data_IF_122086117387
#
_entry.id   IF_122086117387
#
_cell.length_a   1.000
_cell.length_b   1.000
_cell.length_c   1.000
_cell.angle_alpha   90.00
_cell.angle_beta   90.00
_cell.angle_gamma   90.00
#
_symmetry.space_group_name_H-M   'P 1'
#
loop_
_entity.id
_entity.type
_entity.pdbx_description
1 polymer ?
#
# COMPACT_ATOMS: atom_id res chain seq x y z
N UNK A 1 -14.72 -8.68 -11.88
CA UNK A 1 -13.42 -8.70 -11.56
C UNK A 1 -12.97 -7.51 -11.76
N UNK A 2 -11.60 -7.61 -11.57
CA UNK A 2 -11.02 -6.41 -10.44
C UNK A 2 -10.31 -5.53 -11.27
N UNK A 3 -9.36 -4.44 -10.45
CA UNK A 3 -8.36 -4.03 -11.18
C UNK A 3 -7.47 -4.62 -11.94
N UNK A 4 -6.95 -4.46 -12.61
CA UNK A 4 -5.74 -4.49 -13.95
C UNK A 4 -4.83 -3.98 -13.11
N UNK A 5 -3.40 -5.07 -13.10
CA UNK A 5 -2.42 -4.95 -12.31
C UNK A 5 -1.29 -3.97 -12.71
N UNK A 6 -1.45 -3.32 -14.72
CA UNK A 6 -0.51 -2.41 -14.64
C UNK A 6 -1.18 -2.75 -16.54
N UNK A 7 -0.82 -1.47 -16.98
CA UNK A 7 -1.10 -1.28 -18.83
C UNK A 7 -0.31 -2.50 -19.49
N UNK A 8 0.79 -2.89 -18.85
CA UNK A 8 1.00 -4.26 -19.54
C UNK A 8 0.40 -5.50 -19.18
N UNK A 9 -0.95 -5.73 -18.49
CA UNK A 9 -1.70 -6.68 -18.15
C UNK A 9 -3.32 -6.48 -18.38
N UNK A 10 -3.76 -7.81 -18.94
CA UNK A 10 -4.88 -7.66 -19.16
C UNK A 10 -5.90 -8.39 -18.20
N UNK A 11 -5.32 -9.00 -16.87
CA UNK A 11 -6.14 -10.03 -15.52
C UNK A 11 -6.41 -8.87 -14.80
N UNK A 12 -7.26 -9.15 -13.80
CA UNK A 12 -7.84 -8.38 -12.69
C UNK A 12 -6.59 -9.07 -11.51
N UNK A 13 -5.97 -8.32 -11.26
CA UNK A 13 -5.12 -8.42 -9.52
C UNK A 13 -5.71 -8.11 -8.57
N UNK A 14 -5.69 -9.74 -7.46
CA UNK A 14 -6.62 -9.26 -6.32
C UNK A 14 -6.27 -8.53 -5.57
N UNK A 15 -5.12 -8.76 -4.88
CA UNK A 15 -4.42 -7.99 -3.92
C UNK A 15 -4.27 -6.32 -3.96
N UNK A 16 -4.31 -5.69 -5.83
CA UNK A 16 -4.98 -4.41 -5.99
C UNK A 16 -5.82 -4.18 -6.35
N UNK A 17 -6.99 -5.25 -6.23
CA UNK A 17 -8.72 -5.27 -6.01
C UNK A 17 -9.04 -4.82 -4.40
N UNK A 18 -8.35 -5.57 -3.55
CA UNK A 18 -8.58 -5.61 -1.87
C UNK A 18 -7.90 -4.17 -1.44
N UNK A 19 -6.44 -4.23 -1.62
CA UNK A 19 -6.53 -2.44 -0.70
C UNK A 19 -7.08 -1.47 -1.74
N UNK A 20 -7.55 -1.54 -2.36
CA UNK A 20 -8.48 -0.22 -3.38
C UNK A 20 -9.88 -0.06 -2.66
N UNK A 21 -10.19 -1.29 -1.78
CA UNK A 21 -11.53 -1.12 -1.65
C UNK A 21 -11.81 0.21 -0.25
N UNK A 22 -10.99 0.40 0.47
CA UNK A 22 -10.88 1.09 1.55
C UNK A 22 -11.05 2.55 1.04
N UNK A 23 -10.36 3.02 -0.10
CA UNK A 23 -9.94 4.24 -0.68
C UNK A 23 -11.49 4.18 -1.79
N UNK A 24 -12.34 3.27 -2.63
CA UNK A 24 -13.29 3.38 -3.06
C UNK A 24 -14.56 3.65 -2.10
N UNK A 25 -14.22 3.10 -0.51
CA UNK A 25 -14.95 3.72 0.49
C UNK A 25 -15.20 4.97 0.73
N UNK A 26 -13.73 5.53 0.87
CA UNK A 26 -13.65 7.38 1.24
C UNK A 26 -14.21 8.08 -0.13
N UNK A 27 -14.18 6.84 -1.19
CA UNK A 27 -14.81 8.42 -2.27
C UNK A 27 -16.25 8.33 -2.62
N UNK A 28 -16.48 7.12 -1.79
CA UNK A 28 -18.00 7.22 -1.47
C UNK A 28 -18.49 5.96 -2.75
N UNK A 29 -17.65 5.43 -3.48
CA UNK A 29 -18.04 4.12 -4.44
C UNK A 29 -18.56 3.16 -3.92
N UNK A 30 -19.38 3.02 -3.25
CA UNK A 30 -19.79 0.98 -2.28
C UNK A 30 -20.03 0.70 -3.09
N UNK A 31 -20.63 0.98 -4.30
CA UNK A 31 -21.39 0.16 -5.50
C UNK A 31 -20.10 -1.44 -5.96
N UNK A 32 -19.06 -0.26 -6.26
CA UNK A 32 -17.76 -0.53 -7.09
C UNK A 32 -16.62 -1.50 -5.67
N UNK A 33 -16.70 -1.35 -4.80
CA UNK A 33 -15.78 -2.00 -3.76
C UNK A 33 -16.86 -3.11 -2.94
N UNK A 34 -18.10 -3.39 -3.06
CA UNK A 34 -19.30 -4.19 -2.91
C UNK A 34 -18.74 -5.31 -4.40
N UNK A 35 -18.38 -4.70 -5.41
CA UNK A 35 -18.40 -5.90 -6.56
C UNK A 35 -16.80 -6.46 -6.29
N UNK A 36 -16.20 -5.65 -5.92
CA UNK A 36 -14.23 -6.25 -5.39
C UNK A 36 -14.71 -7.32 -4.59
N UNK A 37 -15.17 -7.01 -3.44
CA UNK A 37 -15.55 -7.78 -2.19
C UNK A 37 -16.08 -8.87 -2.37
N UNK A 38 -17.08 -8.84 -3.62
CA UNK A 38 -18.08 -10.19 -3.68
C UNK A 38 -17.24 -10.86 -4.85
N UNK A 39 -16.29 -10.83 -5.73
CA UNK A 39 -15.16 -11.00 -6.36
C UNK A 39 -13.91 -11.37 -5.94
N UNK A 40 -13.75 -10.93 -4.71
CA UNK A 40 -12.15 -11.87 -4.05
C UNK A 40 -12.82 -12.73 -2.87
N UNK A 41 -14.05 -12.69 -2.73
CA UNK A 41 -14.60 -13.68 -1.81
C UNK A 41 -14.74 -15.37 -2.82
N UNK A 42 -14.93 -14.70 -3.92
CA UNK A 42 -15.38 -16.04 -4.81
C UNK A 42 -13.94 -16.54 -5.87
N UNK A 43 -12.69 -15.85 -5.86
CA UNK A 43 -11.22 -16.44 -5.88
C UNK A 43 -10.23 -16.37 -4.79
N UNK A 44 -10.88 -16.79 -3.54
CA UNK A 44 -10.14 -17.54 -2.22
C UNK A 44 -10.05 -18.61 -2.86
N UNK A 45 -8.52 -19.04 -2.46
CA UNK A 45 -8.23 -20.90 -2.40
C UNK A 45 -9.19 -21.55 -1.12
N UNK A 46 -9.12 -22.70 -1.39
CA UNK A 46 -9.89 -23.33 -0.37
C UNK A 46 -8.90 -23.24 0.74
N UNK A 47 -7.26 -22.86 1.07
CA UNK A 47 -6.58 -23.01 2.22
C UNK A 47 -7.28 -21.27 3.13
N UNK A 48 -7.72 -21.00 2.40
CA UNK A 48 -8.04 -19.72 3.05
C UNK A 48 -7.11 -18.05 1.85
N UNK A 49 -6.09 -18.57 1.45
CA UNK A 49 -5.06 -17.55 0.90
C UNK A 49 -5.82 -17.02 -0.63
N UNK A 50 -5.10 -16.09 -0.73
CA UNK A 50 -5.24 -15.70 -2.28
C UNK A 50 -3.93 -15.54 -2.61
N UNK A 51 -3.94 -15.93 -4.42
CA UNK A 51 -2.97 -15.75 -5.10
C UNK A 51 -2.42 -14.56 -6.21
N UNK A 52 -1.11 -14.33 -6.06
CA UNK A 52 -0.55 -12.81 -7.03
C UNK A 52 0.33 -13.08 -7.76
N UNK A 53 0.36 -12.53 -8.75
CA UNK A 53 -0.43 -10.62 -9.17
C UNK A 53 -1.78 -11.52 -9.84
N UNK A 54 -2.25 -12.63 -10.12
CA UNK A 54 -3.36 -12.56 -10.95
C UNK A 54 -4.23 -14.20 -9.88
N UNK A 55 -5.03 -14.46 -10.57
CA UNK A 55 -5.93 -15.46 -9.60
C UNK A 55 -5.29 -16.76 -10.06
N UNK A 56 -4.64 -16.74 -11.09
CA UNK A 56 -3.78 -18.19 -11.63
C UNK A 56 -2.32 -18.36 -11.00
N UNK A 57 -2.05 -16.85 -10.47
CA UNK A 57 -0.62 -17.27 -9.90
C UNK A 57 -0.60 -18.11 -8.52
N UNK A 58 0.36 -17.78 -7.50
CA UNK A 58 0.73 -18.72 -6.41
C UNK A 58 -0.22 -18.18 -5.23
N UNK A 59 -0.27 -19.10 -3.67
CA UNK A 59 -0.83 -18.21 -2.30
C UNK A 59 0.36 -17.18 -2.18
N UNK A 60 0.25 -16.25 -1.74
CA UNK A 60 1.22 -15.14 -1.30
C UNK A 60 0.84 -14.34 -0.05
N UNK A 61 1.43 -14.41 0.82
CA UNK A 61 1.48 -13.21 1.89
C UNK A 61 1.33 -11.91 1.71
N UNK A 62 1.65 -11.62 1.13
CA UNK A 62 1.59 -9.75 0.73
C UNK A 62 0.09 -9.71 0.14
N UNK A 63 -0.24 -10.55 -1.47
CA UNK A 63 -1.52 -10.18 -1.94
C UNK A 63 -2.35 -10.69 -0.79
N UNK A 64 -2.57 -11.95 -0.15
CA UNK A 64 -3.98 -12.17 1.15
C UNK A 64 -3.57 -11.18 1.76
N UNK A 65 -2.38 -10.16 2.64
CA UNK A 65 -2.51 -9.18 3.67
C UNK A 65 -3.12 -7.91 3.00
N UNK A 66 -2.96 -7.82 2.24
CA UNK A 66 -3.68 -6.89 1.07
C UNK A 66 -5.10 -6.79 1.05
N UNK A 67 -6.08 -8.10 0.45
CA UNK A 67 -7.16 -7.74 0.57
C UNK A 67 -8.13 -8.12 2.08
N UNK A 68 -7.32 -8.48 2.86
CA UNK A 68 -7.46 -8.21 4.53
C UNK A 68 -7.67 -7.07 4.49
N UNK A 69 -6.88 -6.10 3.89
CA UNK A 69 -7.61 -4.65 4.52
C UNK A 69 -8.59 -3.91 3.91
N UNK A 70 -9.21 -4.80 2.51
CA UNK A 70 -9.86 -4.24 2.03
C UNK A 70 -11.66 -5.47 2.69
N UNK A 71 -11.11 -6.43 2.67
CA UNK A 71 -12.23 -7.27 3.41
C UNK A 71 -12.68 -6.41 4.99
N UNK A 72 -11.84 -6.36 5.34
CA UNK A 72 -12.00 -5.91 7.28
C UNK A 72 -12.83 -4.18 6.84
N UNK A 73 -12.19 -3.42 5.90
CA UNK A 73 -13.06 -2.17 5.37
C UNK A 73 -14.03 -1.89 5.29
N UNK A 74 -14.89 -3.13 4.50
CA UNK A 74 -16.22 -2.93 4.12
C UNK A 74 -16.83 -3.89 5.12
N UNK A 75 -16.53 -4.70 5.59
CA UNK A 75 -17.44 -5.94 6.88
C UNK A 75 -18.25 -5.46 7.40
N UNK A 76 -18.29 -3.83 7.85
CA UNK A 76 -19.36 -3.42 8.45
C UNK A 76 -20.65 -3.19 8.19
N UNK A 77 -20.30 -2.71 6.31
CA UNK A 77 -21.55 -3.02 5.35
C UNK A 77 -21.88 -4.35 4.77
N UNK A 78 -21.28 -4.80 4.29
CA UNK A 78 -21.03 -6.28 4.01
C UNK A 78 -20.08 -7.31 4.89
N UNK A 79 -21.32 -8.11 5.87
CA UNK A 79 -20.72 -8.71 7.01
C UNK A 79 -20.72 -10.40 6.24
N UNK A 80 -21.23 -10.77 5.31
CA UNK A 80 -20.92 -11.78 4.68
C UNK A 80 -19.74 -12.02 4.19
N UNK A 81 -18.70 -11.30 3.97
CA UNK A 81 -17.48 -11.73 3.76
C UNK A 81 -16.60 -11.59 5.18
N UNK A 82 -16.87 -12.11 6.33
CA UNK A 82 -16.32 -12.29 7.48
C UNK A 82 -15.90 -13.58 7.79
N UNK A 83 -16.48 -14.88 7.09
CA UNK A 83 -15.91 -15.98 6.83
C UNK A 83 -14.31 -16.13 5.96
N UNK A 84 -14.55 -15.64 4.66
CA UNK A 84 -13.41 -15.41 3.78
C UNK A 84 -12.41 -14.11 4.58
N UNK A 85 -12.80 -13.18 5.28
CA UNK A 85 -11.51 -12.52 6.01
C UNK A 85 -11.21 -13.38 7.23
N UNK A 86 -11.46 -13.94 7.52
CA UNK A 86 -11.20 -14.94 9.09
C UNK A 86 -10.83 -16.63 8.22
N UNK A 87 -10.86 -16.78 7.18
CA UNK A 87 -9.70 -18.00 6.33
C UNK A 87 -8.64 -17.42 5.90
N UNK A 88 -8.47 -15.96 5.60
CA UNK A 88 -7.27 -15.58 5.09
C UNK A 88 -6.40 -15.08 6.23
N UNK A 89 -7.33 -14.85 7.17
CA UNK A 89 -6.49 -14.70 8.57
C UNK A 89 -5.84 -15.66 9.23
N UNK A 90 -6.66 -16.53 9.72
CA UNK A 90 -5.76 -17.99 9.48
C UNK A 90 -5.01 -18.63 8.94
N UNK A 91 -4.81 -18.68 7.55
CA UNK A 91 -3.54 -18.53 6.77
C UNK A 91 -2.64 -17.94 7.03
N UNK A 92 -3.07 -16.55 6.82
CA UNK A 92 -1.51 -15.33 7.14
C UNK A 92 -1.11 -15.84 8.30
N UNK A 93 -1.93 -15.72 9.62
CA UNK A 93 -1.29 -16.32 10.87
C UNK A 93 -0.48 -18.00 10.93
N UNK A 94 -0.80 -18.36 9.88
CA UNK A 94 0.05 -19.76 9.57
C UNK A 94 1.49 -19.62 9.08
N UNK A 95 1.56 -18.19 8.61
CA UNK A 95 2.58 -18.63 7.68
C UNK A 95 4.01 -17.83 8.60
N UNK A 96 3.48 -17.32 9.47
CA UNK A 96 4.03 -16.76 10.64
C UNK A 96 4.97 -17.87 11.79
N UNK A 97 6.16 -18.32 11.64
CA UNK A 97 6.37 -19.52 12.17
C UNK A 97 7.04 -18.69 13.62
N UNK A 98 6.95 -19.75 14.90
CA UNK A 98 7.21 -19.58 15.92
C UNK A 98 8.59 -18.47 16.04
N UNK A 99 9.36 -18.58 15.23
CA UNK A 99 10.71 -17.84 15.24
C UNK A 99 10.41 -16.58 15.12
N UNK A 100 9.16 -16.92 14.42
CA UNK A 100 8.93 -14.88 13.86
C UNK A 100 9.04 -14.69 12.91
N UNK A 101 9.95 -15.63 11.56
CA UNK A 101 9.91 -15.70 9.92
C UNK A 101 8.98 -15.83 9.32
N UNK A 102 8.66 -15.20 8.46
CA UNK A 102 7.67 -15.35 7.06
C UNK A 102 8.16 -16.41 6.58
N UNK A 103 7.06 -17.55 5.98
CA UNK A 103 7.70 -19.00 5.55
C UNK A 103 8.12 -18.63 4.16
N UNK A 104 8.85 -19.09 3.93
CA UNK A 104 9.76 -18.44 2.11
C UNK A 104 8.84 -18.97 1.30
N UNK A 105 8.00 -19.99 1.12
CA UNK A 105 7.43 -20.03 0.23
C UNK A 105 5.75 -19.48 -0.22
N UNK A 106 5.63 -18.62 0.43
CA UNK A 106 4.24 -18.23 1.02
C UNK A 106 4.83 -15.93 -0.05
N UNK A 107 5.98 -16.38 0.46
CA UNK A 107 6.96 -14.53 0.32
C UNK A 107 6.49 -14.14 -1.27
N UNK A 108 6.04 -13.05 -1.31
CA UNK A 108 6.15 -12.02 -2.87
C UNK A 108 7.52 -12.18 -3.54
N UNK A 109 7.96 -12.57 -4.61
CA UNK A 109 9.04 -12.27 -5.72
C UNK A 109 9.22 -10.94 -5.79
N UNK A 110 10.01 -10.13 -5.24
CA UNK A 110 10.11 -9.00 -5.51
C UNK A 110 11.28 -8.95 -6.26
N UNK A 111 11.17 -8.56 -7.50
CA UNK A 111 12.30 -8.55 -8.68
C UNK A 111 13.34 -6.69 -8.23
N UNK A 112 14.62 -7.64 -8.11
CA UNK A 112 15.04 -6.26 -7.55
C UNK A 112 15.93 -5.65 -9.06
N UNK A 113 15.76 -4.40 -9.10
CA UNK A 113 16.22 -3.57 -10.81
C UNK A 113 17.56 -3.67 -10.65
N UNK A 114 18.26 -3.31 -11.89
CA UNK A 114 19.86 -3.27 -11.93
C UNK A 114 20.50 -1.90 -11.21
N UNK A 115 21.49 -2.11 -10.27
CA UNK A 115 21.64 -0.70 -9.17
C UNK A 115 20.93 -1.17 -7.56
N UNK A 116 19.19 -1.41 -7.53
CA UNK A 116 19.12 -1.98 -6.38
C UNK A 116 19.95 -2.83 -5.65
N UNK A 117 19.75 -2.70 -4.36
CA UNK A 117 20.23 -3.42 -3.46
C UNK A 117 18.92 -4.41 -3.14
N UNK A 118 18.98 -5.99 -2.70
CA UNK A 118 18.11 -6.76 -2.82
C UNK A 118 17.09 -6.41 -2.00
N UNK A 119 15.81 -6.42 -2.71
CA UNK A 119 14.19 -5.97 -1.48
C UNK A 119 14.29 -6.95 -0.10
N UNK A 120 14.35 -5.75 0.88
CA UNK A 120 14.20 -6.72 2.35
C UNK A 120 12.94 -7.78 2.51
N UNK A 121 12.97 -8.81 2.55
CA UNK A 121 11.89 -9.38 3.41
C UNK A 121 10.84 -8.94 4.07
N UNK A 122 11.64 -8.16 4.80
CA UNK A 122 10.68 -7.19 5.74
C UNK A 122 9.54 -6.20 5.50
N UNK A 123 9.39 -6.14 3.96
CA UNK A 123 8.71 -5.35 3.22
C UNK A 123 6.92 -6.10 3.46
N UNK A 124 7.24 -7.70 3.80
CA UNK A 124 6.05 -8.78 4.08
C UNK A 124 5.42 -8.08 5.69
N UNK A 125 5.78 -7.06 6.12
CA UNK A 125 5.33 -6.81 7.82
C UNK A 125 3.98 -5.49 7.07
N UNK A 126 4.11 -5.42 6.28
CA UNK A 126 3.13 -4.80 5.37
C UNK A 126 2.02 -5.47 5.24
N UNK A 127 1.81 -7.01 4.82
CA UNK A 127 0.73 -7.59 4.78
C UNK A 127 -0.12 -7.81 6.48
N UNK A 128 1.16 -8.00 7.29
CA UNK A 128 0.50 -8.19 8.32
C UNK A 128 0.02 -7.51 9.00
N UNK A 129 -0.38 -5.67 8.95
CA UNK A 129 -1.08 -5.31 9.50
C UNK A 129 -2.26 -5.26 9.33
N UNK A 130 -2.70 -5.75 8.34
CA UNK A 130 -4.35 -6.50 8.82
C UNK A 130 -4.61 -7.34 9.50
N UNK A 131 -3.81 -8.18 9.47
CA UNK A 131 -3.98 -9.15 10.54
C UNK A 131 -4.13 -8.43 12.08
N UNK A 132 -2.97 -7.65 12.20
CA UNK A 132 -3.09 -6.91 13.90
C UNK A 132 -4.46 -5.78 13.82
N UNK A 133 -5.03 -5.47 12.49
CA UNK A 133 -6.33 -4.93 12.45
C UNK A 133 -7.56 -6.20 12.99
N UNK A 134 -7.52 -6.72 12.27
CA UNK A 134 -8.57 -7.78 12.88
C UNK A 134 -8.86 -8.57 13.70
N UNK A 135 -7.39 -8.94 14.88
CA UNK A 135 -7.56 -9.61 15.67
C UNK A 135 -7.95 -8.45 16.33
N UNK A 136 -7.78 -6.62 16.52
CA UNK A 136 -7.90 -5.64 17.35
C UNK A 136 -9.85 -5.70 17.40
N UNK A 137 -9.67 -6.09 16.26
CA UNK A 137 -11.69 -5.60 15.80
C UNK A 137 -12.39 -6.47 16.06
N UNK A 138 -11.91 -8.00 16.33
CA UNK A 138 -12.41 -9.24 16.24
C UNK A 138 -12.31 -9.79 17.19
N UNK A 139 -11.02 -9.57 18.36
CA UNK A 139 -11.01 -9.95 19.75
C UNK A 139 -10.38 -11.29 19.18
N UNK A 140 -9.13 -11.31 18.30
CA UNK A 140 -8.47 -12.50 18.31
C UNK A 140 -7.18 -12.19 18.22
N UNK A 141 -6.44 -12.83 19.91
CA UNK A 141 -5.80 -12.44 20.22
C UNK A 141 -4.36 -13.08 19.61
N UNK A 142 -4.66 -14.30 19.36
CA UNK A 142 -3.73 -15.27 18.57
C UNK A 142 -3.29 -14.52 17.07
N UNK A 143 -3.75 -13.77 16.50
CA UNK A 143 -3.28 -13.10 15.60
C UNK A 143 -2.58 -11.59 15.29
N UNK A 144 -3.20 -10.96 16.67
CA UNK A 144 -1.92 -10.10 17.82
C UNK A 144 -0.57 -10.63 17.85
N UNK A 145 -0.52 -12.23 18.52
CA UNK A 145 0.40 -12.74 18.62
C UNK A 145 1.63 -13.18 17.50
N UNK A 146 1.25 -13.81 16.69
CA UNK A 146 1.79 -14.12 15.31
C UNK A 146 2.39 -12.42 14.91
N UNK A 147 1.61 -11.17 14.59
CA UNK A 147 2.16 -10.17 14.23
C UNK A 147 3.44 -9.96 15.25
N UNK A 148 2.98 -9.86 16.31
CA UNK A 148 4.06 -9.55 17.25
C UNK A 148 5.64 -10.23 17.56
N UNK A 149 5.42 -11.79 17.01
CA UNK A 149 6.39 -12.57 17.12
C UNK A 149 7.11 -12.20 15.27
N UNK A 150 6.46 -11.89 14.49
CA UNK A 150 7.12 -11.28 13.11
C UNK A 150 7.76 -10.04 13.15
N UNK A 151 7.46 -8.81 13.79
CA UNK A 151 7.96 -7.49 14.46
C UNK A 151 9.65 -8.37 15.20
N UNK A 152 9.26 -8.58 16.57
CA UNK A 152 10.37 -8.90 17.01
C UNK A 152 11.69 -9.72 16.22
N UNK A 153 11.26 -10.16 15.53
CA UNK A 153 12.03 -11.15 14.42
C UNK A 153 12.56 -9.85 13.24
N UNK A 154 11.91 -9.48 12.59
CA UNK A 154 12.83 -8.33 11.61
C UNK A 154 13.11 -7.34 12.30
N UNK A 155 12.98 -6.95 13.68
CA UNK A 155 13.70 -6.01 14.74
C UNK A 155 15.15 -5.64 14.78
N UNK A 156 15.43 -6.78 14.63
CA UNK A 156 16.71 -7.11 15.22
C UNK A 156 17.38 -7.35 13.91
N UNK A 157 17.07 -7.26 12.51
CA UNK A 157 17.68 -6.78 11.15
C UNK A 157 18.50 -4.84 11.77
N UNK A 158 19.75 -4.56 11.87
CA UNK A 158 20.08 -3.42 12.00
C UNK A 158 19.85 -2.29 10.76
N UNK A 159 19.31 -3.54 9.49
CA UNK A 159 19.29 -2.57 8.65
C UNK A 159 17.82 -2.30 8.24
N UNK A 160 16.72 -2.79 9.06
CA UNK A 160 15.26 -2.54 8.77
C UNK A 160 14.37 -1.16 8.91
N UNK A 161 14.37 -0.56 8.06
CA UNK A 161 14.03 0.39 7.31
C UNK A 161 15.43 1.65 6.54
N UNK A 162 16.30 1.22 6.65
CA UNK A 162 17.58 1.65 6.13
C UNK A 162 16.40 2.10 4.14
N UNK A 163 16.94 2.90 3.77
CA UNK A 163 16.87 3.51 2.51
C UNK A 163 17.63 2.94 1.71
N UNK A 164 17.89 1.71 1.40
CA UNK A 164 18.33 0.82 0.00
C UNK A 164 17.93 0.31 -0.75
N UNK A 165 16.90 0.03 -0.66
CA UNK A 165 15.95 -0.82 -1.94
C UNK A 165 14.67 0.64 -2.79
N UNK A 166 14.31 -0.03 -3.82
CA UNK A 166 13.21 0.30 -4.03
C UNK A 166 12.48 1.87 -3.05
N UNK A 167 11.99 3.01 -3.36
CA UNK A 167 11.28 3.55 -2.63
C UNK A 167 9.81 2.87 -2.02
N UNK A 168 9.11 1.85 -3.07
CA UNK A 168 7.99 1.92 -3.14
C UNK A 168 8.25 0.23 -2.30
N UNK A 169 9.12 -0.59 -1.92
CA UNK A 169 9.16 -1.78 -0.51
C UNK A 169 9.65 -0.92 0.15
N UNK A 170 10.75 0.16 0.48
CA UNK A 170 11.30 0.64 1.61
C UNK A 170 9.67 1.34 1.93
N UNK A 171 8.90 2.30 1.49
CA UNK A 171 7.56 2.94 1.87
C UNK A 171 6.92 1.42 2.57
N UNK A 172 6.42 0.59 2.09
CA UNK A 172 6.09 -0.73 3.11
C UNK A 172 6.29 -1.07 4.23
N UNK A 173 7.77 -0.59 4.27
CA UNK A 173 8.41 -0.93 5.53
C UNK A 173 8.13 -0.29 6.78
N UNK A 174 7.98 1.02 6.10
CA UNK A 174 7.63 1.66 6.89
C UNK A 174 6.53 2.37 7.52
N UNK A 175 5.69 2.43 6.54
CA UNK A 175 4.38 2.27 6.59
C UNK A 175 3.52 0.94 7.57
N UNK A 176 3.88 -0.21 7.53
CA UNK A 176 4.13 -1.61 8.72
C UNK A 176 4.29 -0.91 10.08
N UNK A 177 5.87 -0.51 10.15
CA UNK A 177 6.11 0.01 11.61
C UNK A 177 5.45 0.91 12.11
N UNK A 178 4.61 1.69 11.40
CA UNK A 178 3.68 3.02 11.73
C UNK A 178 2.38 2.63 12.19
N UNK A 179 2.19 1.44 11.27
CA UNK A 179 0.38 0.70 11.66
C UNK A 179 0.69 -0.20 12.84
N UNK A 180 1.91 -0.71 13.00
CA UNK A 180 2.00 -1.89 14.05
C UNK A 180 2.87 -0.80 15.20
N UNK A 181 2.48 0.67 15.41
CA UNK A 181 2.87 1.11 16.79
C UNK A 181 4.40 2.22 16.67
N UNK A 182 5.21 1.57 15.88
CA UNK A 182 6.91 2.55 15.85
C UNK A 182 6.62 3.83 15.53
N UNK A 183 5.44 4.48 15.65
CA UNK A 183 5.41 5.58 15.27
C UNK A 183 7.04 6.48 15.64
N UNK A 184 7.84 6.09 16.30
CA UNK A 184 9.45 7.05 16.65
C UNK A 184 10.11 6.51 15.78
N UNK A 185 9.69 5.51 15.12
CA UNK A 185 10.44 4.96 14.51
C UNK A 185 10.63 5.22 12.62
N UNK A 186 9.09 5.01 12.40
CA UNK A 186 8.93 5.73 11.16
C UNK A 186 9.13 7.13 11.01
N UNK A 187 8.83 8.11 12.05
CA UNK A 187 8.82 9.33 12.10
C UNK A 187 10.81 9.39 11.80
N UNK A 188 11.49 8.35 12.57
CA UNK A 188 12.92 8.66 12.15
C UNK A 188 13.58 8.88 10.93
N UNK A 189 13.02 7.50 10.53
CA UNK A 189 13.45 7.17 8.92
C UNK A 189 12.63 8.20 8.03
N UNK A 190 11.44 8.48 8.22
CA UNK A 190 11.05 9.50 7.46
C UNK A 190 11.57 10.83 7.25
N UNK A 191 12.36 11.72 8.30
CA UNK A 191 13.06 12.71 8.16
C UNK A 191 14.42 12.44 7.58
N UNK A 192 15.02 11.25 7.65
CA UNK A 192 15.56 10.88 6.26
C UNK A 192 15.52 10.74 5.29
N UNK A 193 13.83 10.74 4.69
CA UNK A 193 13.93 10.62 3.64
C UNK A 193 13.34 12.15 2.58
N UNK A 194 12.74 12.67 3.90
CA UNK A 194 12.49 14.04 3.43
C UNK A 194 13.66 14.85 3.35
N UNK A 195 14.66 14.36 4.09
CA UNK A 195 16.50 14.89 3.06
C UNK A 195 16.89 14.74 2.38
N UNK A 196 16.23 14.41 1.91
CA UNK A 196 16.33 13.85 0.33
C UNK A 196 15.42 14.18 -0.94
N UNK A 197 14.51 14.95 -0.43
CA UNK A 197 13.09 15.07 -1.21
C UNK A 197 13.68 16.82 -1.80
N UNK A 198 13.44 16.88 -3.20
CA UNK A 198 14.16 17.92 -4.26
C UNK A 198 13.45 19.15 -4.12
N UNK A 199 13.65 20.58 -4.33
CA UNK A 199 12.97 21.09 -4.73
C UNK A 199 11.67 20.90 -5.24
N UNK A 200 11.20 20.03 -6.73
CA UNK A 200 10.47 19.67 -7.33
C UNK A 200 9.25 19.21 -6.27
N UNK A 201 9.49 18.43 -5.20
CA UNK A 201 8.84 17.36 -4.08
C UNK A 201 9.18 16.10 -4.40
N UNK A 202 10.39 16.26 -5.47
CA UNK A 202 10.40 14.64 -6.31
C UNK A 202 11.66 14.25 -5.01
N UNK A 203 11.23 12.36 -4.63
CA UNK A 203 12.57 11.94 -4.33
C UNK A 203 12.77 10.57 -5.14
N UNK A 204 14.18 10.08 -4.77
CA UNK A 204 14.51 9.59 -6.05
C UNK A 204 14.28 8.21 -5.42
N UNK A 205 14.54 7.34 -6.69
CA UNK A 205 13.90 5.87 -6.60
C UNK A 205 15.10 4.89 -5.46
N UNK A 206 16.26 5.45 -4.94
CA UNK A 206 17.10 4.98 -4.24
C UNK A 206 17.70 5.83 -4.01
N UNK A 207 19.14 5.71 -2.82
CA UNK A 207 19.84 6.86 -2.87
C UNK A 207 20.92 6.75 -4.22
N UNK A 208 21.52 7.68 -4.65
CA UNK A 208 22.04 7.82 -6.12
C UNK A 208 21.64 7.49 -7.39
N UNK A 209 20.40 7.16 -7.05
CA UNK A 209 18.98 7.36 -8.46
C UNK A 209 18.80 8.50 -8.76
N UNK A 210 18.78 9.31 -10.15
CA UNK A 210 18.17 10.18 -10.67
C UNK A 210 16.81 10.44 -10.74
N UNK A 211 16.26 9.20 -11.26
CA UNK A 211 15.01 8.67 -11.75
C UNK A 211 13.76 8.52 -10.19
N UNK A 212 12.48 8.59 -10.74
CA UNK A 212 11.85 8.93 -9.37
C UNK A 212 10.60 7.30 -9.56
N UNK A 213 10.40 6.89 -8.59
CA UNK A 213 9.17 5.83 -8.40
C UNK A 213 7.82 6.71 -7.56
N UNK A 214 6.98 6.40 -8.91
CA UNK A 214 5.92 7.60 -8.60
C UNK A 214 5.08 6.55 -7.60
N UNK A 215 4.66 5.47 -7.52
CA UNK A 215 4.30 4.28 -6.01
C UNK A 215 4.97 4.98 -5.19
N UNK A 216 6.34 4.86 -5.16
CA UNK A 216 6.93 5.05 -3.47
C UNK A 216 6.89 6.38 -3.09
N UNK A 217 7.22 7.41 -4.39
CA UNK A 217 6.76 8.95 -4.30
C UNK A 217 5.37 9.46 -3.19
N UNK A 218 3.94 8.42 -3.92
CA UNK A 218 2.91 8.17 -3.05
C UNK A 218 2.76 7.86 -1.79
N UNK A 219 3.72 6.88 -1.58
CA UNK A 219 3.43 6.09 -0.35
C UNK A 219 3.84 7.17 0.59
N UNK A 220 5.09 7.32 0.39
CA UNK A 220 5.98 8.40 1.49
C UNK A 220 4.59 9.30 1.75
N UNK A 221 4.18 10.51 0.74
CA UNK A 221 3.46 11.40 0.87
C UNK A 221 1.96 10.84 1.98
N UNK A 222 2.05 9.84 1.48
CA UNK A 222 0.78 9.48 2.61
C UNK A 222 1.10 8.94 4.29
N UNK A 223 2.49 8.48 4.43
CA UNK A 223 3.16 8.16 5.49
C UNK A 223 3.21 9.45 6.14
N UNK A 224 3.70 10.50 5.59
CA UNK A 224 4.12 11.97 5.90
C UNK A 224 2.42 12.55 6.41
N UNK A 225 1.67 12.32 5.59
CA UNK A 225 0.18 12.62 6.53
C UNK A 225 0.05 12.14 7.57
N UNK A 226 0.00 10.45 7.97
CA UNK A 226 0.11 9.87 9.21
C UNK A 226 0.85 10.07 9.84
N UNK A 227 1.74 10.54 9.86
CA UNK A 227 2.71 11.36 10.60
C UNK A 227 2.12 12.80 11.22
N UNK A 228 1.48 13.51 10.42
CA UNK A 228 1.00 14.90 10.71
C UNK A 228 2.28 15.81 9.70
N UNK A 229 2.89 15.37 9.35
CA UNK A 229 4.05 16.02 8.77
C UNK A 229 3.42 16.94 6.86
N UNK A 230 2.27 17.44 7.35
CA UNK A 230 1.76 17.89 6.14
C UNK A 230 2.51 18.54 4.64
N UNK A 231 4.01 19.54 4.81
CA UNK A 231 4.74 20.77 3.80
C UNK A 231 4.85 19.26 3.06
N UNK A 232 5.86 18.20 3.66
CA UNK A 232 6.51 17.10 2.61
C UNK A 232 5.73 16.56 1.79
N UNK A 233 4.87 16.05 2.59
CA UNK A 233 3.67 15.50 1.70
C UNK A 233 2.71 16.31 1.13
N UNK A 234 2.62 17.64 0.79
CA UNK A 234 1.48 18.34 0.18
C UNK A 234 2.73 18.57 -1.06
N UNK A 235 4.18 18.59 -0.63
CA UNK A 235 5.34 19.21 -2.45
C UNK A 235 5.07 17.75 -2.69
N UNK A 236 5.20 16.08 -2.07
CA UNK A 236 5.08 14.98 -2.71
C UNK A 236 3.75 15.03 -4.09
N UNK A 237 2.96 15.19 -3.24
CA UNK A 237 1.38 15.59 -3.77
C UNK A 237 1.23 16.10 -4.93
N UNK A 238 1.94 17.47 -5.04
CA UNK A 238 2.02 18.59 -5.98
C UNK A 238 3.07 17.99 -7.17
N UNK A 239 3.92 17.29 -6.95
CA UNK A 239 4.62 16.40 -7.95
C UNK A 239 3.93 15.78 -8.61
N UNK A 240 3.19 14.85 -8.20
CA UNK A 240 2.30 13.69 -8.41
C UNK A 240 1.47 14.31 -9.80
N UNK A 241 0.64 15.51 -9.19
CA UNK A 241 -0.15 15.67 -9.78
C UNK A 241 0.24 16.33 -11.23
N UNK A 242 1.29 17.10 -10.81
CA UNK A 242 2.12 17.76 -11.96
C UNK A 242 2.46 16.48 -13.27
N UNK A 243 2.44 15.50 -12.80
CA UNK A 243 2.91 14.30 -13.84
C UNK A 243 2.00 13.20 -14.13
N UNK A 244 0.76 13.36 -13.58
CA UNK A 244 -0.06 12.64 -13.87
C UNK A 244 -0.76 12.50 -15.61
N UNK A 245 -0.94 11.49 -16.43
CA UNK A 245 -1.04 11.11 -17.24
C UNK A 245 -2.29 11.73 -18.30
N UNK A 246 -2.65 11.89 -18.75
CA UNK A 246 -3.95 12.42 -19.98
C UNK A 246 -5.38 11.51 -19.41
N UNK A 247 -5.17 10.35 -19.22
CA UNK A 247 -5.75 8.97 -18.65
C UNK A 247 -6.11 9.14 -17.46
N UNK A 248 -5.54 9.99 -16.50
CA UNK A 248 -5.55 9.92 -14.93
C UNK A 248 -4.99 8.98 -14.19
N UNK A 249 -4.23 7.97 -15.24
CA UNK A 249 -3.09 7.09 -14.36
C UNK A 249 -1.67 7.76 -14.11
N UNK A 250 -0.68 6.95 -13.75
CA UNK A 250 0.48 6.95 -13.50
C UNK A 250 1.57 5.76 -14.07
N UNK A 251 2.34 6.43 -14.74
CA UNK A 251 4.02 5.61 -15.37
C UNK A 251 3.96 4.91 -13.86
N UNK A 252 5.10 4.29 -13.76
CA UNK A 252 5.14 3.50 -12.82
C UNK A 252 6.95 4.40 -12.21
N UNK A 253 7.28 5.25 -13.38
CA UNK A 253 8.37 5.45 -12.94
C UNK A 253 8.95 6.74 -13.75
N UNK A 254 9.43 7.94 -13.57
CA UNK A 254 9.74 8.89 -14.37
C UNK A 254 11.10 9.30 -13.92
N UNK A 255 11.61 9.88 -15.21
CA UNK A 255 13.08 10.31 -15.26
C UNK A 255 13.68 9.96 -16.26
N UNK A 256 15.19 10.35 -16.48
CA UNK A 256 16.05 9.57 -17.68
C UNK A 256 16.67 8.32 -17.05
N UNK A 257 16.92 7.04 -17.83
CA UNK A 257 17.28 5.51 -17.22
C UNK A 257 16.38 4.87 -15.93
N UNK A 258 15.11 5.73 -16.25
CA UNK A 258 13.87 4.75 -15.54
C UNK A 258 13.57 3.01 -15.68
N UNK A 259 13.69 2.46 -14.78
CA UNK A 259 13.40 1.01 -14.82
C UNK A 259 12.20 0.24 -14.44
N UNK A 260 11.63 1.10 -13.75
CA UNK A 260 10.44 0.62 -13.15
C UNK A 260 8.78 0.91 -13.83
N UNK A 261 8.72 0.37 -14.90
CA UNK A 261 6.95 0.18 -15.61
C UNK A 261 7.36 2.03 -16.06
N UNK A 262 8.14 2.31 -17.28
CA UNK A 262 8.81 3.61 -17.28
C UNK A 262 7.55 4.02 -17.99
N UNK A 263 7.02 3.07 -18.93
CA UNK A 263 6.01 3.04 -19.99
C UNK A 263 4.59 2.73 -19.88
N UNK A 264 3.99 2.26 -18.85
CA UNK A 264 3.20 1.53 -18.43
C UNK A 264 2.78 1.93 -16.98
N UNK A 265 1.62 2.25 -16.85
CA UNK A 265 0.40 3.07 -15.74
C UNK A 265 0.33 1.72 -15.03
N UNK A 266 0.60 2.25 -13.40
CA UNK A 266 0.49 0.94 -12.58
C UNK A 266 -1.02 1.56 -11.89
N UNK A 267 -1.43 0.51 -11.31
CA UNK A 267 -3.07 1.12 -10.45
C UNK A 267 -2.85 1.41 -8.72
N UNK A 268 -1.47 0.70 -8.51
CA UNK A 268 -1.29 0.97 -6.93
C UNK A 268 -0.50 2.22 -6.86
N UNK A 269 -0.23 3.09 -7.61
CA UNK A 269 0.16 4.48 -7.73
C UNK A 269 -1.01 5.15 -7.86
N UNK A 270 -2.15 5.06 -8.72
CA UNK A 270 -3.31 5.32 -8.63
C UNK A 270 -4.33 5.20 -7.28
N UNK A 271 -4.13 4.34 -6.36
CA UNK A 271 -4.38 3.75 -5.07
C UNK A 271 -3.63 4.88 -4.29
N UNK A 272 -2.42 4.60 -4.29
CA UNK A 272 -1.94 5.67 -3.47
C UNK A 272 -2.41 7.38 -2.97
N UNK A 273 -2.40 7.70 -4.61
CA UNK A 273 -2.67 9.00 -4.96
C UNK A 273 -3.93 9.44 -4.48
N UNK A 274 -5.16 8.30 -4.61
CA UNK A 274 -5.97 8.82 -4.29
C UNK A 274 -6.35 9.10 -2.42
N UNK A 275 -5.37 7.77 -1.69
CA UNK A 275 -5.53 8.19 -0.47
C UNK A 275 -5.03 8.83 0.37
N UNK A 276 -4.09 9.91 -0.80
CA UNK A 276 -3.22 10.71 -0.34
C UNK A 276 -4.51 12.43 -0.06
N UNK A 277 -4.56 11.95 -1.46
CA UNK A 277 -5.95 13.07 -1.82
C UNK A 277 -7.00 12.94 -1.05
N UNK A 278 -7.70 11.64 -0.52
CA UNK A 278 -8.80 11.74 0.47
C UNK A 278 -7.80 12.59 1.91
N UNK A 279 -7.09 11.90 2.14
CA UNK A 279 -6.66 12.17 3.63
C UNK A 279 -6.43 13.96 3.56
N UNK A 280 -5.99 14.91 2.77
CA UNK A 280 -5.78 15.99 2.29
C UNK A 280 -7.22 16.83 2.05
N UNK A 281 -8.15 15.89 2.03
CA UNK A 281 -8.92 16.61 2.20
C UNK A 281 -10.01 16.69 3.32
N UNK A 282 -10.01 15.36 3.81
CA UNK A 282 -10.35 15.39 5.19
C UNK A 282 -10.04 16.73 6.43
N UNK A 283 -8.09 16.79 5.92
CA UNK A 283 -7.54 17.75 7.03
C UNK A 283 -7.76 19.23 6.72
N UNK A 284 -9.01 19.26 5.32
CA UNK A 284 -8.93 20.49 4.82
C UNK A 284 -10.74 20.93 5.44
N UNK A 285 -11.42 19.69 5.30
CA UNK A 285 -12.67 19.89 5.95
C UNK A 285 -12.89 19.02 7.43
N UNK A 286 -12.50 18.95 8.25
CA UNK A 286 -13.32 17.92 9.45
C UNK A 286 -14.56 17.84 9.95
N UNK A 287 -15.43 18.50 9.40
CA UNK A 287 -16.40 18.13 9.79
C UNK A 287 -17.14 17.83 9.11
N UNK A 288 -16.78 17.07 7.57
CA UNK A 288 -17.66 16.03 6.55
C UNK A 288 -18.64 16.44 5.91
N UNK A 289 -18.55 17.46 5.87
CA UNK A 289 -19.99 18.08 4.94
C UNK A 289 -19.71 17.56 3.21
N UNK A 290 -18.26 18.12 2.79
CA UNK A 290 -18.19 17.86 1.38
C UNK A 290 -17.16 16.88 0.63
N UNK A 291 -17.64 15.73 0.67
CA UNK A 291 -16.92 15.09 -0.37
C UNK A 291 -17.14 15.73 -1.92
N UNK A 292 -16.48 16.74 -2.52
CA UNK A 292 -16.74 17.12 -4.07
C UNK A 292 -17.07 15.98 -4.62
N UNK A 293 -18.13 15.37 -5.47
CA UNK A 293 -18.06 14.65 -6.51
C UNK A 293 -17.31 15.17 -7.38
N UNK A 294 -15.95 13.88 -7.66
CA UNK A 294 -15.25 13.80 -8.27
C UNK A 294 -15.39 14.38 -10.00
N UNK A 295 -15.39 16.30 -9.87
CA UNK A 295 -15.27 17.07 -11.00
C UNK A 295 -13.52 17.40 -11.34
N UNK A 296 -12.98 16.78 -12.18
CA UNK A 296 -11.61 17.20 -12.60
C UNK A 296 -11.14 19.19 -12.75
N UNK A 297 -12.08 19.81 -12.30
CA UNK A 297 -11.85 20.94 -11.87
C UNK A 297 -11.47 21.39 -10.32
N UNK A 298 -11.52 20.13 -9.43
CA UNK A 298 -11.11 20.23 -8.35
C UNK A 298 -9.28 20.30 -7.95
N UNK A 299 -8.76 19.83 -9.27
CA UNK A 299 -7.23 19.80 -7.89
C UNK A 299 -6.66 21.57 -8.98
N UNK A 300 -7.59 22.31 -9.50
CA UNK A 300 -6.99 23.27 -9.72
C UNK A 300 -7.66 24.79 -8.51
N UNK A 301 -8.35 24.17 -7.66
CA UNK A 301 -9.33 24.62 -6.70
C UNK A 301 -8.06 25.13 -5.57
N UNK A 302 -7.42 23.15 -5.59
CA UNK A 302 -6.70 23.06 -4.15
C UNK A 302 -5.28 23.64 -4.24
N UNK A 303 -4.42 24.32 -5.77
CA UNK A 303 -3.54 24.66 -6.07
C UNK A 303 -2.74 26.33 -6.91
N UNK A 304 -4.28 26.79 -6.08
CA UNK A 304 -4.29 28.28 -6.52
C UNK A 304 -4.01 28.94 -7.78
N UNK A 305 -4.51 28.27 -8.92
CA UNK A 305 -4.47 29.23 -10.23
C UNK A 305 -5.47 29.75 -10.85
#
# INVERSE_FOLDING_TARGET
KGVVHSGLTTYGCPGVSGYLIPTLLGLGEQKLARQYATWLVAVQNEDGSWNGPSVSGKPSVFYTGQILKGLLAIHSIMPEVEEALLNGCDWLAAQVTEAGWIAKAALHEAVSLPGEKTVPEAFHLHALTSLEAVGRRLGRGGYEDAVRRALAYYRQDPHLGAFETQAHFHAYIVEALLDLGKREQALAIMRQIEALQREDGSIPAWPGCDWVCSSGLAQYALIWLKLGQEQPARRAFAWLCAHQNRTGGFFGSYGEQALYFQNAEISWTVKYFLDVFLYLVDLEDPQGGRIPKPGWNFLSALFGR
#
